data_IF_856790837684
#
_entry.id   IF_856790837684
#
_cell.length_a   1.000
_cell.length_b   1.000
_cell.length_c   1.000
_cell.angle_alpha   90.00
_cell.angle_beta   90.00
_cell.angle_gamma   90.00
#
_symmetry.space_group_name_H-M   'P 1'
#
loop_
_entity.id
_entity.type
_entity.pdbx_description
1 polymer ?
#
# COMPACT_ATOMS: atom_id res chain seq x y z
N UNK A 1 -8.46 8.39 -21.93
CA UNK A 1 -7.64 7.96 -22.59
C UNK A 1 -7.86 6.41 -23.28
N UNK A 2 -7.38 6.16 -24.28
CA UNK A 2 -7.59 4.51 -25.04
C UNK A 2 -6.49 4.66 -25.10
N UNK A 3 -5.67 3.46 -24.68
CA UNK A 3 -4.39 2.20 -25.15
C UNK A 3 -4.46 0.93 -25.83
N UNK A 4 -4.41 0.29 -26.47
CA UNK A 4 -3.90 -0.74 -26.86
C UNK A 4 -2.96 -1.71 -26.28
N UNK A 5 -3.80 -2.47 -25.86
CA UNK A 5 -2.51 -3.54 -24.58
C UNK A 5 -2.64 -5.14 -25.15
N UNK A 6 -1.94 -5.86 -24.21
CA UNK A 6 -2.05 -7.32 -24.72
C UNK A 6 -2.93 -8.08 -23.48
N UNK A 7 -4.07 -7.46 -23.28
CA UNK A 7 -5.50 -7.98 -22.93
C UNK A 7 -6.26 -8.69 -24.14
N UNK A 8 -6.98 -10.11 -23.29
CA UNK A 8 -8.14 -10.65 -24.14
C UNK A 8 -9.28 -9.17 -24.95
N UNK A 9 -9.43 -8.11 -24.02
CA UNK A 9 -10.39 -6.73 -24.57
C UNK A 9 -8.87 -5.66 -24.43
N UNK A 10 -8.25 -5.70 -25.59
CA UNK A 10 -7.15 -4.51 -26.23
C UNK A 10 -7.24 -3.21 -25.93
N UNK A 11 -8.24 -2.91 -25.93
CA UNK A 11 -8.88 -1.38 -26.27
C UNK A 11 -8.89 -0.73 -24.90
N UNK A 12 -8.21 -0.68 -24.01
CA UNK A 12 -7.94 -0.15 -22.44
C UNK A 12 -8.45 1.10 -22.09
N UNK A 13 -9.55 1.14 -21.23
CA UNK A 13 -10.21 3.04 -21.34
C UNK A 13 -9.38 3.34 -19.97
N UNK A 14 -8.94 3.75 -20.00
CA UNK A 14 -8.36 4.95 -18.52
C UNK A 14 -9.05 6.49 -18.83
N UNK A 15 -9.46 6.31 -16.96
CA UNK A 15 -9.69 7.99 -16.45
C UNK A 15 -8.51 9.03 -16.78
N UNK A 16 -8.58 9.97 -16.48
CA UNK A 16 -7.27 10.92 -16.15
C UNK A 16 -7.04 10.01 -14.85
N UNK A 17 -5.74 10.92 -14.82
CA UNK A 17 -4.88 10.92 -13.14
C UNK A 17 -5.56 10.34 -12.13
N UNK A 18 -5.36 9.58 -11.03
CA UNK A 18 -6.02 9.40 -10.08
C UNK A 18 -6.95 8.61 -9.66
N UNK A 19 -7.88 8.03 -11.21
CA UNK A 19 -9.48 7.50 -11.62
C UNK A 19 -9.35 5.97 -10.82
N UNK A 20 -10.37 5.69 -10.39
CA UNK A 20 -11.07 4.71 -9.57
C UNK A 20 -11.16 3.19 -10.03
N UNK A 21 -11.43 3.06 -11.45
CA UNK A 21 -12.10 2.13 -12.51
C UNK A 21 -11.26 1.64 -14.20
N UNK A 22 -11.02 0.57 -14.69
CA UNK A 22 -10.28 0.83 -15.47
C UNK A 22 -11.55 0.07 -16.83
N UNK A 23 -11.54 0.27 -17.55
CA UNK A 23 -12.33 0.11 -18.97
C UNK A 23 -11.81 -0.51 -19.86
N UNK A 24 -12.64 -1.81 -20.68
CA UNK A 24 -12.27 -3.02 -21.29
C UNK A 24 -13.00 -2.92 -22.64
N UNK A 25 -12.60 -2.99 -23.62
CA UNK A 25 -13.46 -3.02 -24.73
C UNK A 25 -12.71 -4.69 -25.94
N UNK A 26 -13.28 -5.10 -26.71
CA UNK A 26 -12.79 -6.11 -27.75
C UNK A 26 -11.76 -5.74 -28.53
N UNK A 27 -13.30 -4.57 -29.62
CA UNK A 27 -12.84 -4.00 -30.97
C UNK A 27 -13.69 -2.93 -30.71
N UNK A 28 -13.01 -1.44 -31.89
CA UNK A 28 -14.26 -0.38 -31.90
C UNK A 28 -15.07 -0.72 -31.44
N UNK A 29 -16.13 -1.89 -32.20
CA UNK A 29 -17.42 -1.93 -32.50
C UNK A 29 -18.53 -2.44 -31.23
N UNK A 30 -17.69 -3.23 -30.19
CA UNK A 30 -18.21 -3.55 -29.01
C UNK A 30 -18.29 -2.30 -28.02
N UNK A 31 -19.00 -3.12 -27.42
CA UNK A 31 -19.59 -2.06 -25.89
C UNK A 31 -18.10 -2.19 -24.91
N UNK A 32 -18.18 -1.65 -24.15
CA UNK A 32 -16.99 -1.23 -22.92
C UNK A 32 -17.73 -2.17 -21.99
N UNK A 33 -16.94 -2.77 -21.26
CA UNK A 33 -16.92 -3.35 -20.20
C UNK A 33 -16.10 -2.94 -19.03
N UNK A 34 -16.67 -3.69 -17.59
CA UNK A 34 -15.61 -4.07 -16.46
C UNK A 34 -15.14 -5.24 -16.59
N UNK A 35 -14.49 -5.72 -16.03
CA UNK A 35 -14.32 -6.75 -15.37
C UNK A 35 -15.30 -7.07 -14.15
N UNK A 36 -15.56 -8.30 -14.11
CA UNK A 36 -16.52 -9.34 -13.62
C UNK A 36 -16.14 -8.98 -12.06
N UNK A 37 -14.41 -9.21 -11.99
CA UNK A 37 -13.45 -8.76 -10.26
C UNK A 37 -13.66 -8.00 -9.51
N UNK A 38 -13.94 -6.76 -10.71
CA UNK A 38 -14.48 -5.14 -9.69
C UNK A 38 -15.82 -4.85 -9.62
N UNK A 39 -16.85 -5.80 -9.77
CA UNK A 39 -18.35 -5.68 -9.52
C UNK A 39 -18.72 -5.24 -8.29
N UNK A 40 -18.07 -6.33 -7.57
CA UNK A 40 -18.13 -5.86 -6.05
C UNK A 40 -17.43 -4.34 -5.54
N UNK A 41 -16.46 -3.92 -5.87
CA UNK A 41 -15.57 -2.58 -6.31
C UNK A 41 -16.63 -1.43 -6.26
N UNK A 42 -17.62 -1.80 -7.74
CA UNK A 42 -18.37 -0.79 -7.96
C UNK A 42 -19.40 -0.25 -7.23
N UNK A 43 -20.48 -1.93 -6.49
CA UNK A 43 -21.36 -1.54 -5.93
C UNK A 43 -21.06 -1.12 -4.79
N UNK A 44 -20.02 -1.29 -4.01
CA UNK A 44 -19.60 -0.80 -2.80
C UNK A 44 -19.07 0.85 -2.93
N UNK A 45 -18.41 1.56 -4.17
CA UNK A 45 -18.25 2.39 -4.82
C UNK A 45 -19.77 3.65 -4.61
N UNK A 46 -20.59 3.04 -5.19
CA UNK A 46 -21.67 3.46 -5.19
C UNK A 46 -22.55 3.49 -3.80
N UNK A 47 -22.36 2.41 -3.01
CA UNK A 47 -23.14 2.48 -1.76
C UNK A 47 -22.45 3.45 -0.71
N UNK A 48 -21.00 3.90 -0.50
CA UNK A 48 -20.34 4.67 -0.08
C UNK A 48 -21.13 6.03 -0.10
N UNK A 49 -20.97 6.09 -1.68
CA UNK A 49 -21.28 7.79 -2.34
C UNK A 49 -23.16 7.80 -1.57
N UNK A 50 -23.67 6.47 -1.55
CA UNK A 50 -25.36 6.67 -1.22
C UNK A 50 -25.34 7.09 0.38
N UNK A 51 -24.17 6.74 1.13
CA UNK A 51 -24.03 7.14 2.55
C UNK A 51 -23.52 8.40 3.01
N UNK A 52 -22.19 8.49 2.20
CA UNK A 52 -21.60 9.59 2.64
C UNK A 52 -21.94 10.24 1.39
N UNK A 53 -22.96 11.16 1.28
CA UNK A 53 -22.59 11.66 0.00
C UNK A 53 -21.73 13.20 0.29
N UNK A 54 -20.80 13.59 -0.54
CA UNK A 54 -19.84 14.73 -0.13
C UNK A 54 -20.92 15.72 0.14
N UNK A 55 -20.07 16.43 1.36
CA UNK A 55 -20.52 17.87 1.69
C UNK A 55 -21.01 19.29 0.71
N UNK A 56 -21.30 18.90 -0.33
CA UNK A 56 -21.72 19.90 -1.24
C UNK A 56 -23.38 18.98 -1.26
N UNK A 57 -24.27 20.09 -0.69
CA UNK A 57 -25.51 19.70 -0.32
C UNK A 57 -26.19 19.76 -1.70
N UNK A 58 -26.81 18.78 -1.84
CA UNK A 58 -27.32 18.09 -3.22
C UNK A 58 -26.85 17.64 -4.18
N UNK A 59 -25.39 16.97 -4.70
CA UNK A 59 -24.64 16.93 -5.82
C UNK A 59 -25.70 16.49 -7.22
N UNK A 60 -25.53 17.38 -7.90
CA UNK A 60 -26.07 16.99 -9.23
C UNK A 60 -25.67 15.73 -9.79
N UNK A 61 -26.57 14.73 -10.35
CA UNK A 61 -26.38 13.53 -10.98
C UNK A 61 -24.76 13.66 -11.89
N UNK A 62 -24.28 14.45 -12.34
CA UNK A 62 -22.86 14.67 -13.12
C UNK A 62 -21.82 14.33 -12.26
N UNK A 63 -21.82 14.76 -10.55
CA UNK A 63 -20.98 14.96 -9.41
C UNK A 63 -20.97 13.20 -8.92
N UNK A 64 -21.88 12.89 -9.06
CA UNK A 64 -21.62 11.32 -9.10
C UNK A 64 -20.89 10.56 -9.83
N UNK A 65 -21.09 11.27 -11.27
CA UNK A 65 -20.37 10.03 -12.16
C UNK A 65 -19.00 10.61 -12.13
N UNK A 66 -18.32 12.24 -11.48
CA UNK A 66 -17.08 12.35 -11.19
C UNK A 66 -16.62 11.65 -10.07
N UNK A 67 -17.67 11.16 -9.04
CA UNK A 67 -17.16 10.31 -7.26
C UNK A 67 -16.68 9.10 -8.15
N UNK A 68 -17.52 8.22 -8.93
CA UNK A 68 -17.13 7.00 -9.63
C UNK A 68 -16.04 6.92 -10.30
N UNK A 69 -15.41 8.09 -10.91
CA UNK A 69 -14.42 8.50 -11.39
C UNK A 69 -14.09 7.26 -12.30
N UNK A 70 -14.88 6.62 -13.24
CA UNK A 70 -14.97 5.73 -14.25
C UNK A 70 -14.59 6.33 -15.64
N UNK A 71 -14.20 4.71 -16.36
CA UNK A 71 -13.75 5.54 -17.56
C UNK A 71 -15.17 6.40 -18.34
N UNK A 72 -14.85 7.72 -18.87
CA UNK A 72 -15.90 8.20 -19.75
C UNK A 72 -16.98 7.77 -20.95
N UNK A 73 -16.85 6.80 -21.25
CA UNK A 73 -17.05 5.86 -22.26
C UNK A 73 -18.29 4.55 -21.24
N UNK A 74 -18.14 4.68 -20.36
CA UNK A 74 -18.96 3.99 -19.33
C UNK A 74 -19.95 5.25 -18.74
N UNK A 75 -19.46 6.51 -18.31
CA UNK A 75 -20.39 7.47 -17.74
C UNK A 75 -21.18 7.86 -19.18
N UNK A 76 -20.58 7.63 -19.98
CA UNK A 76 -21.93 8.22 -21.13
C UNK A 76 -23.07 7.19 -21.05
N UNK A 77 -22.81 6.03 -21.15
CA UNK A 77 -23.58 5.16 -21.25
C UNK A 77 -25.01 5.04 -19.90
N UNK A 78 -24.75 5.43 -18.81
CA UNK A 78 -25.26 5.77 -17.84
C UNK A 78 -25.99 7.13 -18.02
N UNK A 79 -25.33 7.99 -18.47
CA UNK A 79 -26.05 9.56 -18.80
C UNK A 79 -26.76 9.34 -19.68
N UNK A 80 -26.64 8.58 -20.45
CA UNK A 80 -27.37 8.68 -22.11
C UNK A 80 -29.17 7.85 -21.25
N UNK A 81 -29.11 7.13 -20.61
CA UNK A 81 -30.05 6.10 -19.74
C UNK A 81 -30.77 6.97 -18.95
N UNK A 82 -30.16 7.88 -18.06
CA UNK A 82 -30.60 8.22 -17.11
C UNK A 82 -31.45 7.95 -16.19
N UNK A 83 -30.98 6.69 -15.38
CA UNK A 83 -31.40 6.14 -14.38
C UNK A 83 -31.10 6.84 -12.80
N UNK A 84 -32.53 6.75 -11.97
CA UNK A 84 -32.44 7.56 -10.67
C UNK A 84 -30.82 6.99 -10.17
N UNK A 85 -30.09 7.64 -9.50
CA UNK A 85 -29.11 7.93 -8.47
C UNK A 85 -29.22 7.00 -7.43
N UNK A 86 -28.77 5.84 -7.64
CA UNK A 86 -28.49 4.34 -7.25
C UNK A 86 -27.92 3.35 -7.31
N UNK A 87 -28.02 1.94 -6.23
CA UNK A 87 -27.66 0.95 -7.24
C UNK A 87 -27.95 0.69 -8.38
N UNK A 88 -29.41 0.72 -9.34
CA UNK A 88 -30.10 0.42 -10.28
C UNK A 88 -28.49 0.67 -11.30
N UNK A 89 -27.59 1.76 -11.26
CA UNK A 89 -26.54 1.82 -12.19
C UNK A 89 -25.73 0.89 -12.43
N UNK A 90 -25.80 -0.24 -11.58
CA UNK A 90 -24.89 -1.27 -12.14
C UNK A 90 -25.45 -2.07 -13.15
N UNK A 91 -26.56 -2.17 -13.21
CA UNK A 91 -27.20 -2.60 -14.12
C UNK A 91 -27.48 -2.34 -16.01
N UNK A 92 -26.60 -1.30 -15.49
CA UNK A 92 -26.52 -0.97 -17.18
C UNK A 92 -24.96 -0.39 -17.45
N UNK A 93 -23.93 -1.18 -16.46
CA UNK A 93 -22.55 -1.63 -16.45
C UNK A 93 -22.47 -2.87 -16.85
N UNK A 94 -21.96 -3.21 -18.08
CA UNK A 94 -21.86 -4.57 -18.43
C UNK A 94 -20.45 -4.88 -17.57
N UNK A 95 -20.04 -6.35 -17.31
CA UNK A 95 -19.29 -6.96 -16.88
C UNK A 95 -18.85 -7.93 -17.81
N UNK A 96 -17.31 -8.60 -17.51
CA UNK A 96 -17.00 -9.73 -18.78
C UNK A 96 -15.84 -10.21 -17.81
N UNK A 97 -16.03 -11.40 -17.72
CA UNK A 97 -14.39 -12.18 -16.73
C UNK A 97 -13.26 -12.47 -17.78
N UNK A 98 -12.76 -11.90 -17.19
CA UNK A 98 -10.72 -12.44 -17.23
C UNK A 98 -10.41 -11.29 -18.45
N UNK A 99 -10.70 -9.82 -18.09
CA UNK A 99 -10.70 -9.10 -19.57
C UNK A 99 -9.40 -8.04 -18.82
N UNK A 100 -9.46 -8.42 -17.43
CA UNK A 100 -8.32 -6.87 -16.83
C UNK A 100 -6.91 -7.20 -16.60
N UNK A 101 -6.08 -6.34 -15.89
CA UNK A 101 -4.18 -6.55 -15.71
C UNK A 101 -4.69 -7.63 -14.94
N UNK A 102 -5.60 -7.25 -13.62
CA UNK A 102 -5.49 -8.42 -12.43
C UNK A 102 -5.62 -9.68 -13.01
N UNK A 103 -6.28 -10.25 -13.61
CA UNK A 103 -6.85 -11.86 -13.98
C UNK A 103 -6.00 -12.15 -15.01
N UNK A 104 -5.50 -11.51 -15.92
CA UNK A 104 -4.15 -11.63 -17.23
C UNK A 104 -2.85 -11.50 -16.40
N UNK A 105 -3.20 -11.27 -14.93
CA UNK A 105 -1.25 -10.54 -14.53
C UNK A 105 -0.56 -9.69 -15.28
N UNK A 106 -1.03 -8.99 -16.03
CA UNK A 106 -0.29 -8.10 -16.96
C UNK A 106 -0.23 -6.44 -16.06
N UNK A 107 0.60 -5.83 -16.47
CA UNK A 107 0.77 -4.55 -16.16
C UNK A 107 -0.22 -3.49 -16.91
N UNK A 108 -0.87 -2.57 -16.25
CA UNK A 108 -1.06 -1.30 -16.97
C UNK A 108 -0.07 -0.73 -17.60
N UNK A 109 -0.42 -0.02 -19.02
CA UNK A 109 0.34 0.61 -19.54
C UNK A 109 0.60 2.61 -19.45
N UNK A 110 -0.40 2.55 -18.79
CA UNK A 110 -0.19 4.08 -18.63
C UNK A 110 -0.15 3.92 -16.99
N UNK A 111 0.66 5.27 -16.47
CA UNK A 111 0.81 5.08 -14.98
C UNK A 111 -0.56 6.00 -14.27
N UNK A 112 -0.74 5.81 -13.14
CA UNK A 112 -2.21 6.44 -12.17
C UNK A 112 -1.64 7.51 -12.12
N UNK A 113 -0.76 7.64 -11.03
CA UNK A 113 -0.12 9.12 -10.91
C UNK A 113 1.30 9.59 -10.96
N UNK A 114 1.41 10.47 -10.74
CA UNK A 114 2.59 10.91 -11.45
C UNK A 114 3.95 10.91 -10.36
N UNK A 115 5.27 10.74 -10.71
CA UNK A 115 6.63 10.77 -9.99
C UNK A 115 6.34 11.05 -9.02
N UNK A 116 5.83 12.42 -8.10
CA UNK A 116 5.81 13.17 -7.08
C UNK A 116 4.65 12.45 -5.82
N UNK A 117 3.70 11.72 -6.51
CA UNK A 117 2.38 11.44 -5.59
C UNK A 117 1.93 9.93 -5.65
N UNK A 118 3.77 9.53 -5.66
CA UNK A 118 3.33 7.91 -5.71
C UNK A 118 4.80 7.39 -5.65
N UNK A 119 4.59 5.79 -5.19
CA UNK A 119 6.14 5.06 -5.30
C UNK A 119 5.88 4.58 -6.90
N UNK A 120 6.61 3.65 -7.02
CA UNK A 120 6.89 3.00 -8.43
C UNK A 120 5.67 2.12 -8.55
N UNK A 121 5.41 1.32 -7.48
CA UNK A 121 4.04 0.36 -7.33
C UNK A 121 3.12 1.29 -7.35
N UNK A 122 2.31 2.30 -6.87
CA UNK A 122 1.08 2.75 -6.96
C UNK A 122 1.02 3.70 -8.38
N UNK A 123 1.78 3.85 -8.64
CA UNK A 123 2.35 4.44 -10.32
C UNK A 123 1.55 3.57 -11.17
N UNK A 124 2.16 2.01 -10.80
CA UNK A 124 1.30 1.22 -11.76
C UNK A 124 0.53 0.68 -11.39
N UNK A 125 0.26 0.77 -10.57
CA UNK A 125 -1.02 -0.72 -9.64
C UNK A 125 -2.39 0.84 -9.29
N UNK A 126 -2.30 1.60 -9.15
CA UNK A 126 -3.02 2.57 -8.21
C UNK A 126 -4.25 2.85 -8.43
N UNK A 127 -4.77 2.07 -9.72
CA UNK A 127 -6.29 1.60 -9.87
C UNK A 127 -6.52 0.51 -9.33
N UNK A 128 -6.04 -0.59 -9.08
CA UNK A 128 -6.10 -1.87 -8.26
C UNK A 128 -6.23 -1.37 -6.67
N UNK A 129 -5.11 -0.60 -6.45
CA UNK A 129 -5.65 -0.12 -5.43
C UNK A 129 -6.70 0.46 -4.80
N UNK A 130 -7.34 1.42 -5.64
CA UNK A 130 -8.55 1.76 -5.30
C UNK A 130 -9.34 1.06 -5.42
N UNK A 131 -9.41 0.16 -6.56
CA UNK A 131 -10.54 -0.97 -6.60
C UNK A 131 -10.38 -2.05 -5.41
N UNK A 132 -9.82 -2.32 -5.02
CA UNK A 132 -9.14 -3.00 -3.51
C UNK A 132 -9.87 -2.17 -2.61
N UNK A 133 -9.35 -1.14 -2.52
CA UNK A 133 -10.26 -0.26 -1.25
C UNK A 133 -11.89 -0.45 -1.21
N UNK A 134 -12.13 -0.18 -2.55
CA UNK A 134 -13.85 -0.26 -2.72
C UNK A 134 -14.62 -1.76 -2.24
N UNK A 135 -13.39 -2.97 -2.77
CA UNK A 135 -13.49 -4.25 -2.33
C UNK A 135 -14.00 -4.65 -0.90
N UNK A 136 -12.90 -3.96 -0.45
CA UNK A 136 -13.28 -3.96 1.34
C UNK A 136 -14.34 -2.84 1.25
N UNK A 137 -15.00 -2.26 0.47
CA UNK A 137 -16.18 -1.55 1.10
C UNK A 137 -15.55 0.19 1.91
N UNK A 138 -14.26 0.48 1.55
CA UNK A 138 -13.97 1.86 2.27
C UNK A 138 -13.32 2.78 0.40
N UNK A 139 -13.73 3.96 1.52
CA UNK A 139 -13.19 5.07 -0.30
C UNK A 139 -11.45 5.18 0.14
N UNK A 140 -10.85 4.82 -1.16
CA UNK A 140 -9.51 5.65 -1.06
C UNK A 140 -9.21 7.40 -1.20
N UNK A 141 -10.36 7.94 -0.73
CA UNK A 141 -9.73 9.47 -0.95
C UNK A 141 -10.28 9.42 0.41
N UNK A 142 -9.30 9.99 1.47
CA UNK A 142 -9.15 10.11 2.88
C UNK A 142 -9.00 12.23 3.02
N UNK A 143 -9.11 12.68 2.40
CA UNK A 143 -8.81 14.09 2.35
C UNK A 143 -9.54 14.77 3.64
N UNK A 144 -10.78 14.41 3.97
CA UNK A 144 -11.92 15.20 4.51
C UNK A 144 -12.26 13.96 5.39
N UNK A 145 -11.85 12.85 5.48
CA UNK A 145 -12.37 11.91 6.71
C UNK A 145 -12.16 10.50 6.18
N UNK A 146 -12.36 9.42 6.54
CA UNK A 146 -12.25 8.25 6.73
C UNK A 146 -13.56 7.47 6.83
N UNK A 147 -13.73 7.25 4.89
CA UNK A 147 -15.52 6.91 4.87
C UNK A 147 -15.26 5.27 4.61
N UNK A 148 -16.48 4.51 5.27
CA UNK A 148 -16.45 2.83 5.11
C UNK A 148 -18.04 2.42 5.50
N UNK A 149 -17.83 1.23 4.93
CA UNK A 149 -19.52 0.34 5.00
C UNK A 149 -18.88 -0.45 6.33
N UNK A 150 -20.01 -0.01 7.51
CA UNK A 150 -19.25 -1.09 8.80
C UNK A 150 -20.18 -2.10 8.72
N UNK A 151 -21.44 -2.66 8.04
CA UNK A 151 -21.58 -3.56 8.05
C UNK A 151 -21.40 -4.52 6.78
N UNK A 152 -20.59 -4.22 6.14
CA UNK A 152 -20.52 -5.05 4.67
C UNK A 152 -19.19 -4.93 4.45
N UNK A 153 -18.06 -4.59 5.20
CA UNK A 153 -16.79 -4.63 5.28
C UNK A 153 -16.28 -6.14 5.93
N UNK A 154 -15.17 -6.13 5.31
CA UNK A 154 -14.47 -7.67 6.08
C UNK A 154 -14.14 -7.34 7.35
N UNK A 155 -14.16 -8.53 8.31
CA UNK A 155 -14.21 -8.47 9.71
C UNK A 155 -13.06 -7.86 10.10
N UNK A 156 -12.21 -7.99 9.64
CA UNK A 156 -10.19 -7.88 9.96
C UNK A 156 -10.14 -6.58 9.51
N UNK A 157 -11.11 -5.66 8.45
CA UNK A 157 -11.01 -3.99 8.32
C UNK A 157 -11.39 -3.46 8.96
N UNK A 158 -12.81 -4.27 9.96
CA UNK A 158 -14.21 -3.66 10.53
C UNK A 158 -13.53 -3.20 12.15
N UNK A 159 -12.60 -4.42 12.31
CA UNK A 159 -12.01 -4.69 13.81
C UNK A 159 -10.81 -3.19 13.91
N UNK A 160 -10.18 -2.83 12.70
CA UNK A 160 -9.18 -2.05 12.54
C UNK A 160 -10.09 -0.32 12.54
N UNK A 161 -10.69 -0.38 11.87
CA UNK A 161 -11.68 0.96 11.43
C UNK A 161 -12.47 1.53 12.24
N UNK A 162 -13.51 0.49 13.19
CA UNK A 162 -13.98 0.69 14.00
C UNK A 162 -13.79 0.42 15.77
N UNK A 163 -12.75 1.10 16.03
CA UNK A 163 -12.36 0.43 17.82
C UNK A 163 -12.91 0.40 18.56
N UNK A 164 -13.38 -0.10 19.96
CA UNK A 164 -13.85 0.53 20.88
C UNK A 164 -13.27 1.68 22.06
N UNK A 165 -13.73 1.91 22.72
CA UNK A 165 -13.48 3.22 23.31
C UNK A 165 -12.23 2.81 24.06
N UNK A 166 -11.91 1.63 25.22
CA UNK A 166 -10.45 0.97 25.29
C UNK A 166 -9.47 0.86 24.12
N UNK A 167 -9.69 0.27 23.07
CA UNK A 167 -8.87 0.40 22.13
C UNK A 167 -8.15 2.03 21.46
N UNK A 168 -9.42 3.20 21.67
CA UNK A 168 -8.58 4.36 21.34
C UNK A 168 -8.21 4.68 22.57
N UNK A 169 -8.80 4.34 23.45
CA UNK A 169 -7.75 4.78 24.86
C UNK A 169 -5.92 4.39 24.89
N UNK A 170 -6.11 2.61 24.44
CA UNK A 170 -4.81 2.19 24.30
C UNK A 170 -3.78 2.61 23.25
N UNK A 171 -4.70 3.51 22.04
CA UNK A 171 -3.79 4.30 20.70
C UNK A 171 -3.58 5.42 21.31
N UNK A 172 -4.32 6.24 22.08
CA UNK A 172 -4.52 8.15 21.96
C UNK A 172 -2.96 7.82 23.63
N UNK A 173 -2.44 6.60 24.47
CA UNK A 173 -1.82 6.53 25.12
C UNK A 173 -0.40 5.96 24.63
N UNK A 174 -0.49 4.70 23.43
CA UNK A 174 1.04 4.63 22.58
C UNK A 174 1.14 5.64 22.12
N UNK A 175 0.50 6.80 21.50
CA UNK A 175 0.45 8.25 21.00
C UNK A 175 1.35 9.13 21.63
N UNK A 176 1.02 8.99 23.13
CA UNK A 176 1.42 9.97 24.00
C UNK A 176 0.37 11.60 23.67
N UNK A 177 -0.64 10.99 23.64
CA UNK A 177 -2.01 11.90 23.00
C UNK A 177 -2.18 12.54 24.60
N UNK A 178 -3.13 13.59 24.79
CA UNK A 178 -4.13 13.80 26.23
C UNK A 178 -3.19 13.45 27.23
N UNK A 179 -1.90 13.53 27.28
CA UNK A 179 -1.01 12.92 28.58
C UNK A 179 -1.49 13.73 29.61
N UNK A 180 -2.57 15.09 29.75
CA UNK A 180 -2.54 15.86 30.64
C UNK A 180 -4.28 15.06 31.67
N UNK A 181 -4.89 14.39 30.78
CA UNK A 181 -6.21 13.81 31.25
C UNK A 181 -5.92 11.94 31.85
N UNK A 182 -6.20 11.99 33.10
CA UNK A 182 -6.53 10.76 33.26
C UNK A 182 -7.14 9.73 32.24
N UNK A 183 -7.17 8.19 32.27
CA UNK A 183 -7.55 7.43 31.68
C UNK A 183 -9.10 7.22 31.69
N UNK A 184 -10.00 7.51 33.06
CA UNK A 184 -11.26 7.72 33.49
C UNK A 184 -12.12 8.86 32.90
N UNK A 185 -11.15 10.31 32.56
CA UNK A 185 -11.87 11.32 31.86
C UNK A 185 -11.71 11.18 31.00
N UNK A 186 -10.89 10.56 29.65
CA UNK A 186 -10.76 10.28 28.40
C UNK A 186 -12.13 9.41 28.01
N UNK A 187 -11.98 7.84 28.85
CA UNK A 187 -13.50 7.37 28.70
C UNK A 187 -14.35 8.13 28.97
N UNK A 188 -14.84 9.03 29.66
CA UNK A 188 -16.03 9.64 30.23
C UNK A 188 -16.30 10.69 29.06
N UNK A 189 -15.53 11.44 28.26
CA UNK A 189 -15.21 12.24 27.53
C UNK A 189 -15.67 11.37 25.97
N UNK A 190 -15.33 10.16 26.18
CA UNK A 190 -15.12 9.26 24.45
C UNK A 190 -17.12 9.07 24.72
N UNK A 191 -17.16 8.49 25.85
CA UNK A 191 -18.88 8.17 25.90
C UNK A 191 -19.97 8.99 25.49
N UNK A 192 -19.59 10.47 25.89
CA UNK A 192 -20.16 11.35 25.30
C UNK A 192 -20.25 11.88 24.14
N UNK A 193 -19.29 11.35 23.25
CA UNK A 193 -19.56 11.65 21.92
C UNK A 193 -20.53 11.11 20.88
N UNK A 194 -21.74 11.94 20.95
CA UNK A 194 -23.00 11.84 20.19
C UNK A 194 -22.65 11.36 18.75
N UNK A 195 -22.87 10.32 18.29
CA UNK A 195 -22.63 10.19 16.66
C UNK A 195 -21.01 10.16 16.21
N UNK A 196 -20.02 9.56 16.94
CA UNK A 196 -18.54 8.73 16.87
C UNK A 196 -18.66 8.48 15.86
N UNK A 197 -19.28 7.70 15.06
CA UNK A 197 -18.92 7.18 13.62
C UNK A 197 -18.97 8.76 12.66
N UNK A 198 -20.13 9.85 12.92
CA UNK A 198 -20.24 10.83 11.74
C UNK A 198 -18.14 11.89 12.25
N UNK A 199 -17.80 11.76 13.66
CA UNK A 199 -16.92 11.80 14.15
C UNK A 199 -15.69 11.87 13.71
N UNK A 200 -15.71 10.74 13.60
CA UNK A 200 -14.64 9.86 12.66
C UNK A 200 -14.27 9.94 11.24
N UNK A 201 -15.52 10.24 10.60
CA UNK A 201 -16.13 10.44 9.37
C UNK A 201 -15.76 11.98 8.58
N UNK A 202 -15.59 12.98 9.75
CA UNK A 202 -15.52 14.36 8.97
C UNK A 202 -14.60 15.42 9.94
N UNK A 203 -13.61 16.13 9.24
CA UNK A 203 -13.18 17.15 9.47
C UNK A 203 -13.77 18.70 9.20
N UNK A 204 -14.97 18.48 8.78
CA UNK A 204 -16.11 19.99 7.92
C UNK A 204 -17.46 19.86 9.25
N UNK A 205 -17.75 18.73 10.24
CA UNK A 205 -18.72 19.66 11.49
C UNK A 205 -17.74 20.26 12.28
N UNK A 206 -17.53 21.15 11.93
CA UNK A 206 -17.28 22.28 12.92
C UNK A 206 -18.94 21.68 14.36
N UNK A 207 -17.76 20.55 14.71
CA UNK A 207 -18.04 20.41 16.45
C UNK A 207 -17.90 21.97 17.14
N UNK A 208 -19.25 22.43 17.13
CA UNK A 208 -19.71 23.58 17.94
C UNK A 208 -19.73 23.32 19.46
N UNK A 209 -18.48 22.60 20.00
CA UNK A 209 -17.87 21.99 21.01
C UNK A 209 -17.31 23.30 21.74
N UNK A 210 -17.91 24.22 22.04
CA UNK A 210 -16.94 25.52 22.99
C UNK A 210 -16.14 25.24 23.71
N UNK A 211 -15.86 23.42 24.56
CA UNK A 211 -14.74 23.08 25.33
C UNK A 211 -14.08 22.81 24.79
N UNK A 212 -13.07 23.46 25.04
CA UNK A 212 -11.21 23.13 24.39
C UNK A 212 -10.79 21.93 24.45
N UNK A 213 -11.56 21.01 25.46
CA UNK A 213 -11.26 19.63 26.22
C UNK A 213 -11.92 18.54 24.44
N UNK A 214 -12.84 18.79 24.56
CA UNK A 214 -13.41 17.78 23.34
C UNK A 214 -12.64 18.43 22.05
N UNK A 215 -12.30 19.55 21.67
CA UNK A 215 -11.18 19.98 20.56
C UNK A 215 -10.03 18.76 20.53
N UNK A 216 -9.63 19.29 21.84
CA UNK A 216 -8.24 17.72 21.89
C UNK A 216 -8.45 16.49 21.51
N UNK A 217 -10.07 15.93 22.24
CA UNK A 217 -9.92 14.64 21.81
C UNK A 217 -10.26 14.05 20.59
N UNK A 218 -11.07 15.63 19.82
CA UNK A 218 -11.38 14.80 18.67
C UNK A 218 -10.31 14.98 17.74
N UNK A 219 -9.36 15.87 17.71
CA UNK A 219 -7.87 15.66 17.06
C UNK A 219 -7.38 14.71 17.74
N UNK A 220 -7.18 14.17 19.21
CA UNK A 220 -6.29 12.94 18.97
C UNK A 220 -6.98 11.53 18.36
N UNK A 221 -8.72 11.37 18.49
CA UNK A 221 -9.16 10.42 17.51
C UNK A 221 -9.07 10.40 16.16
N UNK A 222 -8.94 11.71 15.47
CA UNK A 222 -8.55 11.71 13.78
C UNK A 222 -7.08 11.66 13.94
N UNK A 223 -6.44 11.52 14.44
CA UNK A 223 -4.68 10.90 15.00
C UNK A 223 -4.72 10.11 14.35
N UNK A 224 -5.14 9.04 15.36
CA UNK A 224 -5.83 7.36 15.60
C UNK A 224 -5.64 6.96 14.40
N UNK A 225 -6.95 7.64 14.07
CA UNK A 225 -8.08 6.86 12.85
C UNK A 225 -6.91 6.89 11.96
N UNK A 226 -6.42 7.98 11.48
CA UNK A 226 -5.05 8.14 10.74
C UNK A 226 -4.08 6.93 10.40
N UNK A 227 -3.74 6.70 11.47
CA UNK A 227 -2.62 5.72 12.14
C UNK A 227 -3.25 4.41 11.41
N UNK A 228 -4.18 3.67 11.67
CA UNK A 228 -5.53 2.73 12.01
C UNK A 228 -5.48 2.41 10.47
N UNK A 229 -5.50 3.66 9.71
CA UNK A 229 -6.17 3.36 8.17
C UNK A 229 -4.93 3.25 7.23
N UNK A 230 -3.30 3.70 7.65
CA UNK A 230 -2.28 3.47 7.15
C UNK A 230 -2.18 1.71 7.36
N UNK A 231 -2.40 0.83 8.53
CA UNK A 231 -2.42 -0.72 8.44
C UNK A 231 -3.03 -0.60 7.62
N UNK A 232 -4.43 -0.57 6.69
CA UNK A 232 -5.49 -1.00 6.65
C UNK A 232 -5.29 -0.43 5.02
N UNK A 233 -4.12 0.33 5.28
CA UNK A 233 -3.17 1.06 3.35
C UNK A 233 -2.53 -0.43 2.98
N UNK A 234 -1.57 -0.76 4.05
CA UNK A 234 -0.67 -1.87 3.75
C UNK A 234 -1.02 -3.20 3.29
N UNK A 235 -2.11 -3.04 3.67
CA UNK A 235 -2.52 -4.67 3.95
C UNK A 235 -3.78 -4.83 2.39
N UNK A 236 -4.09 -3.54 2.09
CA UNK A 236 -5.03 -3.47 0.55
C UNK A 236 -3.75 -3.18 -0.36
N UNK A 237 -2.82 -2.53 0.04
CA UNK A 237 -1.37 -2.87 -1.25
C UNK A 237 -0.87 -3.77 -1.27
N UNK A 238 -0.53 -4.42 -0.04
CA UNK A 238 0.05 -5.73 -0.10
C UNK A 238 -0.87 -6.78 -0.68
N UNK A 239 -1.91 -7.02 -0.53
CA UNK A 239 -2.91 -7.46 -1.46
C UNK A 239 -2.58 -7.66 -3.09
N UNK A 240 -2.42 -6.51 -3.53
CA UNK A 240 -2.71 -5.92 -4.64
C UNK A 240 -1.54 -6.34 -5.21
N UNK A 241 -0.35 -5.91 -4.44
CA UNK A 241 1.00 -6.79 -4.78
C UNK A 241 1.37 -8.31 -4.91
N UNK A 242 0.76 -8.92 -4.18
CA UNK A 242 0.26 -10.44 -4.36
C UNK A 242 -0.39 -10.83 -5.43
N UNK A 243 -1.68 -10.07 -6.31
CA UNK A 243 -2.42 -9.85 -7.05
C UNK A 243 -1.41 -9.68 -8.38
N UNK A 244 -0.61 -9.54 -8.72
CA UNK A 244 0.77 -8.90 -9.28
C UNK A 244 2.56 -9.55 -9.29
N UNK A 245 2.24 -10.91 -8.46
CA UNK A 245 3.10 -11.22 -7.81
C UNK A 245 4.66 -10.49 -7.65
N UNK A 246 4.23 -9.26 -6.91
CA UNK A 246 5.15 -8.48 -6.16
C UNK A 246 5.69 -8.33 -4.87
N UNK A 247 6.86 -8.25 -4.67
CA UNK A 247 7.07 -7.95 -3.24
C UNK A 247 6.18 -7.38 -2.50
N UNK A 248 6.19 -7.42 -1.08
CA UNK A 248 5.04 -6.93 0.02
C UNK A 248 5.88 -5.67 0.44
N UNK A 249 4.94 -4.86 1.27
CA UNK A 249 5.71 -3.67 1.56
C UNK A 249 6.27 -3.82 2.74
N UNK A 250 7.50 -3.36 2.96
CA UNK A 250 8.04 -4.43 4.55
C UNK A 250 9.56 -5.09 4.18
N UNK A 251 8.94 -6.50 3.13
CA UNK A 251 10.25 -7.34 2.53
C UNK A 251 11.33 -6.78 2.14
N UNK A 252 11.43 -5.26 1.50
CA UNK A 252 12.34 -4.71 0.81
C UNK A 252 13.65 -4.51 2.00
N UNK A 253 13.42 -4.27 3.12
CA UNK A 253 14.15 -3.96 3.91
C UNK A 253 14.37 -5.23 5.12
N UNK A 254 13.31 -5.75 5.56
CA UNK A 254 13.08 -7.04 6.24
C UNK A 254 13.92 -7.71 5.91
N UNK A 255 14.35 -8.03 5.10
CA UNK A 255 15.33 -9.58 4.92
C UNK A 255 16.79 -8.96 5.45
N UNK A 256 17.78 -8.07 5.37
CA UNK A 256 18.98 -7.55 5.89
C UNK A 256 18.45 -7.23 6.94
N UNK A 257 17.35 -6.31 7.45
CA UNK A 257 17.43 -6.64 9.05
C UNK A 257 16.77 -7.68 9.81
N UNK A 258 16.01 -8.57 9.17
CA UNK A 258 16.11 -10.11 10.01
C UNK A 258 17.19 -10.83 10.08
N UNK A 259 17.96 -10.75 8.49
CA UNK A 259 19.16 -11.49 9.14
C UNK A 259 20.56 -11.19 10.01
N UNK A 260 20.12 -9.54 10.52
CA UNK A 260 20.94 -8.84 11.31
C UNK A 260 20.57 -9.29 12.62
N UNK A 261 19.16 -9.60 12.59
CA UNK A 261 18.22 -9.81 13.92
C UNK A 261 18.81 -11.54 14.58
N UNK A 262 18.12 -12.18 13.56
CA UNK A 262 18.85 -13.22 13.89
C UNK A 262 20.15 -13.65 13.81
N UNK A 263 21.14 -13.26 13.39
CA UNK A 263 22.53 -13.17 13.69
C UNK A 263 22.92 -13.11 15.18
N UNK A 264 22.38 -11.55 15.43
CA UNK A 264 22.35 -11.12 16.72
C UNK A 264 22.07 -12.21 17.67
N UNK A 265 20.64 -12.82 17.37
CA UNK A 265 19.95 -13.83 18.37
C UNK A 265 21.05 -15.26 18.61
N UNK A 266 21.54 -15.76 17.64
CA UNK A 266 22.26 -16.70 17.44
C UNK A 266 23.52 -16.51 18.16
N UNK A 267 24.30 -15.49 17.62
CA UNK A 267 25.39 -15.08 17.90
C UNK A 267 25.62 -13.85 19.12
N UNK A 268 25.01 -13.24 20.20
CA UNK A 268 24.94 -12.27 20.81
C UNK A 268 26.19 -11.35 21.58
N UNK A 269 27.17 -12.67 21.46
CA UNK A 269 28.58 -12.68 21.88
C UNK A 269 29.54 -11.65 20.77
N UNK A 270 28.93 -11.81 19.89
CA UNK A 270 29.68 -11.18 18.57
C UNK A 270 29.40 -9.61 18.37
N UNK A 271 30.64 -8.66 18.48
CA UNK A 271 30.11 -7.82 17.89
C UNK A 271 30.10 -6.96 16.25
N UNK A 272 28.81 -6.73 16.10
CA UNK A 272 28.69 -6.60 15.21
C UNK A 272 28.23 -4.96 14.97
N UNK A 273 28.04 -4.43 13.55
CA UNK A 273 27.98 -3.49 12.83
C UNK A 273 26.92 -3.66 11.69
N UNK A 274 25.99 -2.47 11.32
CA UNK A 274 25.13 -2.39 10.43
C UNK A 274 25.54 -1.44 9.56
N UNK A 275 25.78 -1.22 8.21
CA UNK A 275 25.85 -0.36 6.53
C UNK A 275 27.27 0.21 7.17
N UNK A 276 28.08 -0.70 7.34
CA UNK A 276 29.34 -0.43 7.61
C UNK A 276 30.29 -0.08 6.62
N UNK A 277 30.74 1.19 6.33
CA UNK A 277 31.39 1.89 5.83
C UNK A 277 32.76 2.20 5.99
N UNK A 278 33.74 1.32 6.27
CA UNK A 278 35.03 1.88 6.62
C UNK A 278 35.77 2.23 5.39
N UNK A 279 37.29 2.89 5.73
CA UNK A 279 37.79 3.35 4.85
C UNK A 279 38.50 3.21 3.92
N UNK A 280 38.77 1.68 4.04
CA UNK A 280 39.15 0.68 2.92
C UNK A 280 38.45 0.36 2.04
N UNK A 281 37.36 0.53 2.37
CA UNK A 281 35.99 0.02 1.13
C UNK A 281 35.77 1.66 0.03
N UNK A 282 36.57 2.30 -0.15
CA UNK A 282 36.58 3.19 -0.61
C UNK A 282 34.81 3.92 -0.74
N UNK A 283 34.05 3.78 -0.02
CA UNK A 283 32.79 4.85 -0.18
C UNK A 283 31.79 3.77 -0.13
N UNK A 284 32.11 2.60 -0.01
CA UNK A 284 31.12 1.16 -0.35
C UNK A 284 30.51 0.64 1.11
N UNK A 285 29.21 0.29 1.57
CA UNK A 285 28.98 -0.15 2.44
C UNK A 285 28.95 -1.62 2.31
N UNK A 286 29.22 -2.26 3.64
CA UNK A 286 28.42 -3.58 3.90
C UNK A 286 27.24 -3.65 4.75
N UNK A 287 26.18 -4.65 4.36
CA UNK A 287 25.20 -4.45 5.17
C UNK A 287 25.12 -5.17 6.88
N UNK A 288 26.41 -5.99 6.69
CA UNK A 288 26.26 -6.31 8.31
C UNK A 288 27.77 -6.84 8.24
N UNK A 289 28.53 -6.33 9.14
CA UNK A 289 30.16 -6.58 9.35
C UNK A 289 30.05 -7.34 11.11
N UNK A 290 30.60 -8.37 10.61
CA UNK A 290 31.08 -8.64 12.61
C UNK A 290 32.52 -8.86 12.33
N UNK A 291 33.01 -7.99 12.94
CA UNK A 291 34.45 -7.48 13.61
C UNK A 291 34.77 -8.52 14.07
N UNK A 292 34.45 -9.21 15.34
CA UNK A 292 35.27 -10.43 16.01
C UNK A 292 35.75 -11.45 15.34
N UNK A 293 35.32 -11.72 13.66
CA UNK A 293 35.55 -12.45 12.76
C UNK A 293 35.88 -12.16 11.65
N UNK A 294 36.19 -11.21 11.12
CA UNK A 294 36.54 -10.31 10.25
C UNK A 294 35.69 -10.57 8.84
N UNK A 295 34.26 -10.58 9.34
CA UNK A 295 33.20 -11.26 8.51
C UNK A 295 31.98 -10.14 7.70
N UNK A 296 32.27 -9.95 6.31
CA UNK A 296 31.23 -9.14 5.69
C UNK A 296 30.25 -10.01 5.00
N UNK A 297 28.86 -9.48 5.91
CA UNK A 297 27.46 -10.53 4.88
C UNK A 297 26.22 -9.28 4.41
N UNK A 298 26.02 -9.66 3.23
CA UNK A 298 25.67 -8.69 2.16
C UNK A 298 24.36 -10.05 1.73
N UNK A 299 23.33 -9.03 1.97
CA UNK A 299 21.98 -9.46 1.15
C UNK A 299 21.85 -9.26 -0.17
N UNK A 300 22.14 -10.08 -1.25
CA UNK A 300 21.70 -9.94 -2.74
C UNK A 300 20.33 -9.82 -2.93
N UNK A 301 19.43 -8.55 -3.25
CA UNK A 301 18.11 -8.76 -3.88
C UNK A 301 18.29 -8.89 -5.54
N UNK A 302 17.24 -8.73 -5.84
CA UNK A 302 17.15 -9.37 -7.22
C UNK A 302 17.82 -8.50 -8.56
N UNK A 303 17.99 -7.61 -8.27
CA UNK A 303 19.00 -6.68 -9.21
C UNK A 303 20.09 -6.62 -9.22
N UNK A 304 21.02 -7.30 -8.26
CA UNK A 304 22.11 -8.49 -8.44
C UNK A 304 22.22 -9.31 -10.15
N UNK A 305 21.22 -10.20 -10.35
CA UNK A 305 20.99 -10.83 -11.01
C UNK A 305 20.78 -10.52 -12.39
N UNK A 306 19.37 -9.78 -12.44
CA UNK A 306 18.42 -8.83 -13.85
C UNK A 306 18.76 -7.64 -13.83
N UNK A 307 19.48 -7.14 -15.17
CA UNK A 307 19.17 -5.71 -15.83
C UNK A 307 17.61 -5.55 -15.69
N UNK A 308 17.54 -4.46 -14.49
CA UNK A 308 16.13 -3.58 -14.82
C UNK A 308 16.34 -2.06 -15.55
N UNK A 309 15.17 -2.52 -16.73
CA UNK A 309 15.08 -1.72 -17.69
C UNK A 309 15.11 0.06 -17.15
N UNK A 310 14.34 0.19 -15.93
CA UNK A 310 14.02 1.16 -15.41
C UNK A 310 14.82 2.29 -14.60
N UNK A 311 16.26 1.42 -14.03
CA UNK A 311 17.29 2.41 -13.69
C UNK A 311 18.68 2.42 -14.63
N UNK A 312 18.68 2.68 -16.07
CA UNK A 312 19.53 2.61 -16.86
C UNK A 312 20.05 1.38 -17.67
N UNK A 313 19.09 0.47 -17.17
CA UNK A 313 19.12 -1.09 -18.36
C UNK A 313 20.05 -1.60 -18.01
N UNK A 314 21.30 -2.26 -19.09
CA UNK A 314 22.52 -3.04 -19.31
C UNK A 314 23.38 -2.49 -18.50
N UNK A 315 23.80 -0.65 -18.69
CA UNK A 315 24.73 0.03 -18.09
C UNK A 315 24.92 0.05 -17.01
N UNK A 316 23.67 0.25 -16.30
CA UNK A 316 23.41 0.45 -14.74
C UNK A 316 23.60 -0.81 -14.21
N UNK A 317 23.50 -2.21 -14.58
CA UNK A 317 23.78 -3.12 -14.05
C UNK A 317 24.84 -3.99 -14.24
N UNK A 318 25.69 -3.26 -15.33
CA UNK A 318 27.34 -3.38 -15.70
C UNK A 318 27.78 -2.81 -14.50
N UNK A 319 27.66 -1.57 -14.10
CA UNK A 319 28.27 -0.51 -13.02
C UNK A 319 28.21 -1.11 -11.77
N UNK A 320 26.76 -1.71 -11.64
CA UNK A 320 27.05 -2.46 -10.16
C UNK A 320 27.41 -3.57 -10.01
N UNK A 321 27.75 -4.54 -11.09
CA UNK A 321 28.51 -5.78 -10.95
C UNK A 321 30.40 -5.37 -11.22
N UNK A 322 30.22 -4.22 -11.41
CA UNK A 322 31.93 -3.38 -10.99
C UNK A 322 32.31 -3.17 -10.22
N UNK A 323 30.88 -2.36 -8.96
CA UNK A 323 31.07 -2.32 -7.66
C UNK A 323 31.30 -3.45 -7.17
N UNK A 324 30.33 -4.77 -7.26
CA UNK A 324 30.21 -5.67 -6.44
C UNK A 324 32.03 -6.67 -6.92
N UNK A 325 32.16 -6.50 -7.46
CA UNK A 325 33.69 -6.94 -7.44
C UNK A 325 34.71 -6.12 -7.04
N UNK A 326 34.67 -4.82 -7.08
CA UNK A 326 35.46 -3.99 -6.42
C UNK A 326 35.26 -4.02 -4.53
N UNK A 327 34.41 -4.64 -4.36
CA UNK A 327 33.39 -4.71 -2.98
C UNK A 327 34.05 -5.70 -2.56
N UNK A 328 34.15 -6.68 -3.51
CA UNK A 328 34.62 -8.25 -3.12
C UNK A 328 36.32 -8.45 -3.07
N UNK A 329 37.32 -7.54 -3.67
CA UNK A 329 38.39 -7.36 -4.19
C UNK A 329 38.68 -6.35 -2.78
N UNK A 330 38.51 -5.42 -2.26
CA UNK A 330 38.33 -4.49 -1.87
C UNK A 330 38.71 -5.67 -0.38
N UNK A 331 37.63 -6.02 -0.18
CA UNK A 331 37.44 -7.05 1.29
C UNK A 331 38.47 -8.13 1.31
N UNK A 332 38.56 -8.89 0.28
CA UNK A 332 39.73 -10.08 0.09
C UNK A 332 40.97 -9.26 0.59
N UNK A 333 41.61 -8.04 0.18
CA UNK A 333 42.44 -7.13 0.25
C UNK A 333 43.00 -6.95 1.54
N UNK A 334 41.95 -6.96 2.01
CA UNK A 334 42.16 -6.16 4.02
C UNK A 334 41.35 -7.81 4.62
N UNK A 335 41.56 -9.22 3.99
CA UNK A 335 41.37 -10.39 4.82
C UNK A 335 39.80 -10.61 5.69
N UNK A 336 38.81 -9.56 4.61
CA UNK A 336 37.51 -9.77 4.84
C UNK A 336 36.43 -10.99 4.39
N UNK A 337 36.26 -11.96 5.05
CA UNK A 337 35.33 -12.87 4.12
C UNK A 337 33.82 -12.62 3.69
N UNK A 338 33.16 -12.48 2.75
CA UNK A 338 32.63 -11.93 2.44
C UNK A 338 31.67 -13.29 2.39
N UNK A 339 30.16 -13.52 2.44
CA UNK A 339 28.86 -14.11 2.83
C UNK A 339 28.16 -13.38 1.89
N UNK A 340 27.35 -13.88 1.43
CA UNK A 340 26.15 -13.61 0.57
C UNK A 340 25.03 -14.34 0.44
N UNK A 341 23.70 -13.43 1.37
CA UNK A 341 22.91 -14.28 0.78
C UNK A 341 21.58 -13.65 0.13
N UNK A 342 21.36 -14.61 -1.13
CA UNK A 342 20.59 -14.55 -2.41
C UNK A 342 19.12 -14.23 -2.03
N UNK A 343 18.32 -13.23 -3.04
CA UNK A 343 17.35 -13.06 -2.43
C UNK A 343 16.01 -14.51 -2.72
N UNK A 344 16.15 -15.39 -3.18
CA UNK A 344 15.99 -16.61 -3.46
C UNK A 344 16.22 -17.60 -2.44
N UNK A 345 17.20 -17.03 -0.98
CA UNK A 345 17.31 -17.93 0.21
C UNK A 345 16.10 -17.85 1.24
N UNK A 346 15.65 -18.95 1.92
CA UNK A 346 15.02 -18.58 2.82
C UNK A 346 15.91 -17.63 3.87
N UNK A 347 15.41 -17.03 4.86
CA UNK A 347 16.15 -16.10 5.98
C UNK A 347 15.25 -16.85 6.65
N UNK A 348 15.77 -17.75 7.64
CA UNK A 348 14.98 -18.59 8.60
C UNK A 348 16.62 -18.86 9.90
N UNK A 349 16.56 -19.24 11.18
CA UNK A 349 17.33 -19.06 11.96
C UNK A 349 18.33 -20.57 11.69
N UNK A 350 17.70 -21.59 10.96
CA UNK A 350 18.20 -23.12 10.87
C UNK A 350 19.21 -22.74 9.72
N UNK A 351 18.84 -21.87 8.52
CA UNK A 351 19.43 -21.98 7.38
C UNK A 351 20.60 -20.60 7.58
N UNK A 352 20.29 -19.71 8.13
CA UNK A 352 21.34 -18.68 8.77
C UNK A 352 22.52 -19.42 9.11
N UNK A 353 22.40 -19.71 10.56
CA UNK A 353 23.28 -20.58 11.26
C UNK A 353 24.18 -22.23 10.31
N UNK A 354 22.93 -22.57 9.38
CA UNK A 354 23.99 -23.69 8.71
C UNK A 354 24.78 -22.75 7.70
N UNK A 355 24.50 -21.70 7.00
CA UNK A 355 25.40 -21.19 6.30
C UNK A 355 26.26 -20.11 6.93
N UNK A 356 26.62 -20.01 8.29
CA UNK A 356 27.52 -19.44 9.20
C UNK A 356 28.74 -20.40 9.04
N UNK A 357 28.21 -21.50 10.12
CA UNK A 357 28.80 -22.53 10.15
C UNK A 357 29.93 -22.77 9.01
N UNK A 358 28.78 -23.49 7.95
CA UNK A 358 29.69 -24.12 6.63
C UNK A 358 30.92 -22.87 6.43
N UNK A 359 30.53 -21.92 6.50
CA UNK A 359 31.75 -20.82 6.15
C UNK A 359 32.49 -21.13 7.08
N UNK A 360 32.72 -20.88 8.62
CA UNK A 360 33.38 -20.81 9.37
C UNK A 360 34.37 -21.77 10.09
N UNK A 361 33.67 -23.09 9.41
CA UNK A 361 34.86 -24.18 9.13
C UNK A 361 34.75 -24.81 10.34
N UNK A 362 33.62 -24.75 11.18
CA UNK A 362 33.20 -24.96 12.80
C UNK A 362 32.03 -26.15 12.57
#
# INVERSE_FOLDING_TARGET
>A
MILKENLPYPLVHYTDMYGNFVGFQKDKNSEVVLCSCMRKAVENCIKLFLKYPSSLLNPPEWILLKQLDMPESINEVIRKKNPPVGLEWLNHIKFKEDVCHRCNIEKPTKEYCTPMYGTKFKRTFGWYININYFNKGINPSTYDGIYYLKEDGPIEIRLILDPTDKDLLEDIRRYKLLDRFEDKEILDMLKKIEHREEAILLRHFYIEDNELQYKKLYYAIEYVMKQRLKEVHKIIENEVRDWFKSKRVGEKWENETKLYKIIRKLYPELTMYRHFRPPFLDGLELDIYIETLDIGIEYQGEQHFKPFKHWGGKETFKKRQELDKKKKELCNKNNIKLIYFNYDEEINDEHVRKKLLKELNI
#
